data_IF_008408538949
#
_entry.id   IF_008408538949
#
_cell.length_a   1.000
_cell.length_b   1.000
_cell.length_c   1.000
_cell.angle_alpha   90.00
_cell.angle_beta   90.00
_cell.angle_gamma   90.00
#
_symmetry.space_group_name_H-M   'P 1'
#
loop_
_entity.id
_entity.type
_entity.pdbx_description
1 polymer ?
#
# COMPACT_ATOMS: atom_id res chain seq x y z
N UNK A 1 17.18 -2.27 -4.30
CA UNK A 1 16.93 -0.98 -3.56
C UNK A 1 15.79 -0.23 -4.22
N UNK A 2 15.69 -0.34 -5.38
CA UNK A 2 14.42 0.33 -6.81
C UNK A 2 13.16 -0.04 -6.09
N UNK A 3 12.86 -1.50 -6.14
CA UNK A 3 11.33 -1.93 -5.51
C UNK A 3 11.07 -1.07 -4.11
N UNK A 4 11.78 -1.02 -3.31
CA UNK A 4 11.00 -0.31 -1.86
C UNK A 4 11.21 0.99 -1.83
N UNK A 5 11.51 1.53 -2.92
CA UNK A 5 10.86 3.01 -3.50
C UNK A 5 9.77 3.34 -4.25
N UNK A 6 9.69 2.54 -5.47
CA UNK A 6 8.71 2.60 -6.01
C UNK A 6 7.15 1.64 -4.72
N UNK A 7 7.45 0.91 -3.93
CA UNK A 7 6.49 0.42 -2.71
C UNK A 7 6.55 1.53 -2.11
N UNK A 8 7.33 2.86 -1.21
CA UNK A 8 7.18 3.44 -0.47
C UNK A 8 6.10 4.38 -1.43
N UNK A 9 6.73 5.14 -2.51
CA UNK A 9 6.03 5.77 -3.62
C UNK A 9 4.42 5.77 -3.58
N UNK A 10 4.24 4.27 -4.23
CA UNK A 10 3.06 3.64 -4.44
C UNK A 10 2.07 3.78 -2.91
N UNK A 11 2.67 3.31 -1.79
CA UNK A 11 2.06 3.71 -0.69
C UNK A 11 1.54 4.87 -0.43
N UNK A 12 2.47 6.01 -0.46
CA UNK A 12 2.34 7.59 -0.75
C UNK A 12 1.49 7.94 -1.36
N UNK A 13 1.10 7.42 -2.87
CA UNK A 13 0.33 8.15 -3.53
C UNK A 13 -1.32 7.38 -3.05
N UNK A 14 -1.66 6.62 -2.29
CA UNK A 14 -2.91 5.70 -2.03
C UNK A 14 -3.11 6.84 -0.89
N UNK A 15 -2.00 7.37 -0.33
CA UNK A 15 -2.76 8.04 1.31
C UNK A 15 -3.01 9.59 0.58
N UNK A 16 -1.88 9.68 -0.27
CA UNK A 16 -2.66 10.85 -0.86
C UNK A 16 -3.88 11.41 -1.43
N UNK A 17 -3.85 10.15 -2.81
CA UNK A 17 -5.39 9.96 -2.92
C UNK A 17 -6.40 10.17 -1.73
N UNK A 18 -6.60 9.38 -0.76
CA UNK A 18 -7.58 9.15 0.04
C UNK A 18 -7.40 10.97 0.93
N UNK A 19 -6.71 11.04 1.27
CA UNK A 19 -6.43 12.61 1.69
C UNK A 19 -7.47 13.31 0.82
N UNK A 20 -7.04 13.51 -0.93
CA UNK A 20 -8.35 14.34 -1.66
C UNK A 20 -9.41 13.71 -1.70
N UNK A 21 -9.74 12.43 -1.73
CA UNK A 21 -11.19 12.34 -1.73
C UNK A 21 -12.54 12.95 -0.54
N UNK A 22 -11.26 12.79 1.01
CA UNK A 22 -11.79 12.66 2.25
C UNK A 22 -12.09 14.43 1.94
N UNK A 23 -11.43 15.35 1.49
CA UNK A 23 -11.64 16.62 1.45
C UNK A 23 -12.51 17.20 0.38
N UNK A 24 -12.85 16.46 -0.62
CA UNK A 24 -13.91 16.68 -1.34
C UNK A 24 -14.81 16.27 -1.11
N UNK A 25 -15.26 15.08 -0.20
CA UNK A 25 -16.04 14.67 0.67
C UNK A 25 -16.66 15.46 1.68
N UNK A 26 -16.25 15.99 2.45
CA UNK A 26 -16.53 17.24 3.20
C UNK A 26 -16.88 18.56 2.94
N UNK A 27 -16.00 18.69 1.62
CA UNK A 27 -16.46 19.79 0.98
C UNK A 27 -17.65 19.76 0.64
N UNK A 28 -18.47 18.77 -0.50
CA UNK A 28 -19.86 18.33 -1.08
C UNK A 28 -20.79 18.00 0.30
N UNK A 29 -20.57 18.07 1.72
CA UNK A 29 -21.98 17.95 2.87
C UNK A 29 -22.44 16.67 2.42
N UNK A 30 -21.68 15.71 1.58
CA UNK A 30 -22.23 14.32 1.56
C UNK A 30 -22.09 13.30 2.09
N UNK A 31 -20.82 13.28 2.38
CA UNK A 31 -20.01 12.53 3.21
C UNK A 31 -20.57 12.43 4.88
N UNK A 32 -21.86 11.09 4.99
CA UNK A 32 -21.90 11.21 6.66
C UNK A 32 -20.49 10.95 7.06
N UNK A 33 -20.49 11.43 8.37
CA UNK A 33 -19.37 10.64 9.41
C UNK A 33 -19.78 9.48 9.21
N UNK A 34 -20.31 8.07 9.31
CA UNK A 34 -20.15 6.82 8.89
C UNK A 34 -19.33 6.49 7.81
N UNK A 35 -19.96 7.14 6.27
CA UNK A 35 -19.13 6.74 5.31
C UNK A 35 -17.61 7.63 5.48
N UNK A 36 -17.24 8.06 6.28
CA UNK A 36 -15.51 8.63 6.14
C UNK A 36 -15.04 7.54 7.38
N UNK A 37 -15.25 7.36 7.91
CA UNK A 37 -15.06 6.03 8.95
C UNK A 37 -14.87 5.14 8.17
N UNK A 38 -15.78 4.53 7.61
CA UNK A 38 -15.51 3.29 6.66
C UNK A 38 -14.74 3.58 5.54
N UNK A 39 -14.48 4.57 5.03
CA UNK A 39 -13.55 4.27 3.53
C UNK A 39 -12.09 4.85 4.67
N UNK A 40 -11.88 5.10 5.56
CA UNK A 40 -10.56 4.91 6.52
C UNK A 40 -10.08 3.94 6.83
N UNK A 41 -11.05 2.81 7.53
CA UNK A 41 -10.96 1.45 8.37
C UNK A 41 -10.60 0.69 6.15
N UNK A 42 -11.24 0.91 5.35
CA UNK A 42 -10.64 0.38 4.10
C UNK A 42 -9.73 0.76 3.72
N UNK A 43 -9.44 1.88 3.76
CA UNK A 43 -8.18 2.60 3.26
C UNK A 43 -6.89 1.93 4.20
N UNK A 44 -6.88 1.66 5.38
CA UNK A 44 -5.95 1.25 6.50
C UNK A 44 -5.78 -0.18 6.48
N UNK A 45 -6.96 -1.29 5.67
CA UNK A 45 -7.27 -2.56 5.69
C UNK A 45 -5.77 -2.88 4.58
N UNK A 46 -6.23 -1.86 3.09
CA UNK A 46 -5.50 -2.05 1.97
C UNK A 46 -4.33 -1.51 2.44
N UNK A 47 -3.99 -0.99 2.98
CA UNK A 47 -2.98 -0.20 3.50
C UNK A 47 -1.73 -1.10 4.09
N UNK A 48 -2.40 -1.97 4.90
CA UNK A 48 -1.82 -3.57 6.05
C UNK A 48 -1.38 -4.21 5.46
N UNK A 49 -2.09 -4.67 4.10
CA UNK A 49 -2.19 -5.78 3.33
C UNK A 49 -1.03 -6.00 2.27
N UNK A 50 -1.31 -4.10 1.63
CA UNK A 50 -0.39 -4.21 0.68
C UNK A 50 1.24 -4.09 1.53
N UNK A 51 1.25 -3.89 2.48
CA UNK A 51 2.70 -3.80 3.30
C UNK A 51 3.05 -4.78 4.04
N UNK A 52 1.96 -5.82 4.18
CA UNK A 52 2.64 -7.58 4.50
C UNK A 52 3.00 -8.19 2.92
N UNK A 53 2.21 -8.44 2.17
CA UNK A 53 2.32 -8.10 0.48
C UNK A 53 3.86 -8.22 0.38
N UNK A 54 4.53 -6.71 0.39
CA UNK A 54 5.54 -5.94 0.12
C UNK A 54 6.92 -6.92 0.59
N UNK A 55 6.65 -7.30 1.79
CA UNK A 55 7.28 -7.94 2.90
C UNK A 55 7.66 -9.70 2.64
N UNK A 56 6.35 -10.12 1.82
CA UNK A 56 6.39 -11.71 1.50
C UNK A 56 7.38 -11.28 0.26
N UNK A 57 7.09 -10.21 -0.78
CA UNK A 57 7.58 -10.39 -2.15
C UNK A 57 9.09 -10.39 -2.23
N UNK A 58 9.76 -9.57 -0.92
CA UNK A 58 10.79 -9.35 -0.31
C UNK A 58 11.59 -10.43 0.21
N UNK A 59 10.82 -11.39 0.83
CA UNK A 59 11.06 -12.74 1.28
C UNK A 59 11.35 -13.41 0.42
N UNK A 60 10.19 -13.70 -0.81
CA UNK A 60 10.70 -15.04 -2.03
C UNK A 60 11.73 -14.43 -2.37
N UNK A 61 12.10 -13.23 -3.21
CA UNK A 61 12.61 -12.63 -3.81
C UNK A 61 14.12 -12.94 -2.99
N UNK A 62 14.48 -12.82 -2.19
CA UNK A 62 15.81 -13.34 -1.45
C UNK A 62 16.41 -14.57 -1.44
N UNK A 63 14.91 -15.46 -1.25
CA UNK A 63 15.46 -16.84 -1.73
C UNK A 63 15.43 -17.21 -2.67
N UNK A 64 14.57 -17.22 -4.17
CA UNK A 64 14.85 -17.04 -5.20
C UNK A 64 16.22 -16.55 -5.56
N UNK A 65 16.64 -15.55 -5.15
CA UNK A 65 17.93 -15.12 -5.24
C UNK A 65 19.06 -15.80 -4.54
N UNK A 66 18.87 -16.75 -3.93
CA UNK A 66 19.96 -17.39 -3.24
C UNK A 66 19.97 -18.99 -3.61
N UNK A 67 18.47 -19.19 -4.85
CA UNK A 67 18.45 -20.28 -5.40
C UNK A 67 19.19 -20.39 -6.70
N UNK A 68 18.83 -19.20 -7.44
CA UNK A 68 19.36 -18.50 -8.62
C UNK A 68 21.09 -18.79 -8.39
N UNK A 69 21.60 -18.54 -7.24
CA UNK A 69 22.96 -18.32 -7.28
C UNK A 69 23.43 -19.88 -6.93
N UNK A 70 22.65 -20.41 -6.67
CA UNK A 70 23.48 -22.00 -6.41
C UNK A 70 23.26 -22.71 -7.58
N UNK A 71 22.46 -22.88 -8.56
CA UNK A 71 22.12 -22.97 -9.72
C UNK A 71 23.58 -22.66 -10.60
N UNK A 72 23.97 -21.71 -10.74
CA UNK A 72 24.91 -20.42 -11.38
C UNK A 72 26.60 -21.01 -11.22
N UNK A 73 26.54 -22.61 -10.19
CA UNK A 73 27.82 -22.59 -10.02
C UNK A 73 27.70 -23.96 -9.88
#
# INVERSE_FOLDING_TARGET
>A
MVIKRLFKISTCLVILTYLIFMMIGLFRRTLSVRASVLMTVVTAMIVIIFYGLTKLIHYIDHKLYKELKRMMK
#
